data_IF_322751808294
#
_entry.id   IF_322751808294
#
_cell.length_a   1.000
_cell.length_b   1.000
_cell.length_c   1.000
_cell.angle_alpha   90.00
_cell.angle_beta   90.00
_cell.angle_gamma   90.00
#
_symmetry.space_group_name_H-M   'P 1'
#
loop_
_entity.id
_entity.type
_entity.pdbx_description
1 polymer ?
#
# COMPACT_ATOMS: atom_id res chain seq x y z
N UNK A 1 44.56 -13.50 49.00
CA UNK A 1 43.05 -13.07 48.42
C UNK A 1 42.83 -13.65 47.33
N UNK A 2 41.64 -14.36 46.86
CA UNK A 2 41.38 -15.11 45.57
C UNK A 2 40.56 -14.02 45.03
N UNK A 3 41.04 -13.50 43.60
CA UNK A 3 39.74 -12.62 43.32
C UNK A 3 38.87 -13.49 42.26
N UNK A 4 37.57 -13.68 42.60
CA UNK A 4 36.48 -13.85 41.56
C UNK A 4 36.53 -13.06 40.38
N UNK A 5 36.48 -13.50 39.12
CA UNK A 5 36.06 -12.66 38.11
C UNK A 5 34.44 -13.14 37.50
N UNK A 6 34.00 -12.36 37.86
CA UNK A 6 32.23 -12.61 37.09
C UNK A 6 31.79 -12.25 36.00
N UNK A 7 31.94 -13.06 34.90
CA UNK A 7 31.34 -13.61 33.31
C UNK A 7 29.95 -12.67 33.14
N UNK A 8 29.77 -12.02 33.32
CA UNK A 8 28.69 -11.53 32.59
C UNK A 8 28.56 -11.59 30.76
N UNK A 9 27.37 -12.59 30.64
CA UNK A 9 27.17 -12.43 29.12
C UNK A 9 25.65 -11.94 29.05
N UNK A 10 26.29 -10.75 27.85
CA UNK A 10 25.29 -10.31 26.84
C UNK A 10 24.54 -11.25 26.44
N UNK A 11 23.18 -11.61 26.31
CA UNK A 11 22.73 -11.80 25.64
C UNK A 11 21.94 -10.89 24.99
N UNK A 12 21.98 -10.25 23.53
CA UNK A 12 21.13 -9.98 22.43
C UNK A 12 20.44 -10.34 21.93
N UNK A 13 19.41 -11.01 22.11
CA UNK A 13 18.18 -11.28 21.63
C UNK A 13 17.69 -9.96 20.17
N UNK A 14 18.30 -10.16 19.39
CA UNK A 14 18.20 -9.46 18.04
C UNK A 14 16.70 -10.40 17.29
N UNK A 15 15.69 -10.17 17.81
CA UNK A 15 14.46 -10.21 17.22
C UNK A 15 14.24 -9.79 16.17
N UNK A 16 14.23 -9.90 15.02
CA UNK A 16 14.28 -9.37 13.82
C UNK A 16 12.26 -9.53 13.96
N UNK A 17 11.72 -8.57 13.48
CA UNK A 17 10.43 -8.23 13.34
C UNK A 17 10.28 -8.63 12.17
N UNK A 18 9.71 -10.16 12.09
CA UNK A 18 8.73 -10.53 10.91
C UNK A 18 7.31 -9.68 10.66
N UNK A 19 7.81 -8.68 9.74
CA UNK A 19 6.12 -8.39 9.36
C UNK A 19 5.73 -9.39 8.12
N UNK A 20 5.00 -9.93 8.52
CA UNK A 20 3.95 -10.98 8.04
C UNK A 20 3.65 -9.75 6.66
N UNK A 21 4.04 -10.70 5.37
CA UNK A 21 3.62 -9.79 4.03
C UNK A 21 2.08 -10.49 4.19
N UNK A 22 0.97 -10.31 3.80
CA UNK A 22 -0.41 -10.75 3.13
C UNK A 22 -0.23 -10.65 1.77
N UNK A 23 -0.16 -11.62 1.36
CA UNK A 23 -0.23 -12.13 0.04
C UNK A 23 -1.35 -10.66 -0.56
N UNK A 24 -0.11 -9.62 -1.47
CA UNK A 24 -1.02 -8.56 -1.85
C UNK A 24 -2.16 -9.18 -3.21
N UNK A 25 -3.67 -8.77 -2.88
CA UNK A 25 -4.82 -8.56 -3.58
C UNK A 25 -4.39 -7.94 -4.67
N UNK A 26 -4.11 -7.13 -4.38
CA UNK A 26 -4.10 -5.91 -5.78
C UNK A 26 -2.66 -6.15 -6.15
N UNK A 27 -2.29 -6.33 -7.80
CA UNK A 27 -1.09 -6.70 -8.59
C UNK A 27 -1.18 -5.50 -9.64
N UNK A 28 -0.15 -5.15 -10.51
CA UNK A 28 -0.03 -4.37 -11.26
C UNK A 28 -0.17 -3.31 -10.94
N UNK A 29 -0.07 -3.09 -10.13
CA UNK A 29 -0.50 -0.90 -9.63
C UNK A 29 0.52 -0.19 -10.18
N UNK A 30 -0.19 0.38 -10.34
CA UNK A 30 0.86 1.90 -11.26
C UNK A 30 -0.02 3.09 -11.23
N UNK A 31 1.14 4.06 -11.17
CA UNK A 31 0.88 5.86 -10.65
C UNK A 31 1.33 6.36 -11.91
N UNK A 32 0.95 7.10 -12.53
CA UNK A 32 0.56 8.17 -13.50
C UNK A 32 0.16 9.51 -13.64
N UNK A 33 0.69 10.32 -14.28
CA UNK A 33 0.25 12.00 -14.52
C UNK A 33 -0.32 11.86 -15.86
N UNK A 34 -1.88 11.76 -16.07
CA UNK A 34 -2.17 11.65 -17.24
C UNK A 34 -3.08 12.88 -17.55
N UNK A 35 -3.14 13.64 -18.68
CA UNK A 35 -3.73 14.85 -18.80
C UNK A 35 -4.32 15.68 -17.37
N UNK A 36 -3.30 15.99 -16.53
CA UNK A 36 -3.56 16.66 -15.57
C UNK A 36 -4.02 15.90 -14.22
N UNK A 37 -4.19 14.61 -14.44
CA UNK A 37 -5.04 13.89 -13.51
C UNK A 37 -4.08 12.74 -12.87
N UNK A 38 -3.98 12.80 -11.78
CA UNK A 38 -3.53 11.33 -10.78
C UNK A 38 -4.63 10.16 -11.63
N UNK A 39 -3.61 9.09 -12.26
CA UNK A 39 -4.48 7.92 -12.26
C UNK A 39 -3.62 6.76 -11.53
N UNK A 40 -4.27 6.07 -11.33
CA UNK A 40 -3.85 4.84 -10.09
C UNK A 40 -4.50 3.74 -10.72
N UNK A 41 -3.82 2.79 -11.43
CA UNK A 41 -4.74 1.43 -12.26
C UNK A 41 -3.99 0.29 -11.56
N UNK A 42 -4.73 -0.99 -11.22
CA UNK A 42 -4.34 -2.33 -10.64
C UNK A 42 -5.65 -2.83 -10.74
N UNK A 43 -5.56 -3.98 -10.80
CA UNK A 43 -5.94 -5.60 -11.43
C UNK A 43 -6.19 -6.18 -9.41
N UNK A 44 -7.19 -7.05 -9.97
CA UNK A 44 -7.65 -7.96 -8.54
C UNK A 44 -7.20 -8.96 -8.16
N UNK A 45 -6.29 -9.89 -7.96
CA UNK A 45 -5.77 -11.51 -8.22
C UNK A 45 -7.11 -12.26 -8.60
N UNK A 46 -8.30 -11.82 -7.08
CA UNK A 46 -9.40 -12.78 -7.06
C UNK A 46 -10.13 -11.95 -6.50
N UNK A 47 -11.51 -11.93 -7.61
CA UNK A 47 -12.68 -11.21 -7.39
C UNK A 47 -13.18 -11.26 -6.29
N UNK A 48 -13.74 -10.47 -5.10
CA UNK A 48 -14.08 -10.28 -4.14
C UNK A 48 -15.36 -9.30 -4.46
N UNK A 49 -16.56 -9.60 -4.80
CA UNK A 49 -17.56 -9.21 -5.40
C UNK A 49 -18.08 -8.25 -4.22
N UNK A 50 -18.18 -7.83 -2.97
CA UNK A 50 -18.31 -7.20 -1.86
C UNK A 50 -17.33 -6.12 -0.89
N UNK A 51 -16.32 -6.17 -1.53
CA UNK A 51 -15.57 -4.78 -1.11
C UNK A 51 -15.10 -3.86 -1.93
N UNK A 52 -13.83 -3.33 -0.81
CA UNK A 52 -13.74 -1.65 -1.68
C UNK A 52 -12.28 -1.48 -1.39
N UNK A 53 -11.63 -0.36 -2.07
CA UNK A 53 -10.36 0.08 -2.17
C UNK A 53 -10.25 1.17 -1.55
N UNK A 54 -9.01 0.96 -0.57
CA UNK A 54 -8.65 2.65 -0.14
C UNK A 54 -7.50 2.73 -1.00
N UNK A 55 -7.55 4.21 -1.94
CA UNK A 55 -6.65 5.00 -2.50
C UNK A 55 -5.46 5.61 -1.10
N UNK A 56 -4.72 5.29 -1.24
CA UNK A 56 -3.16 5.80 -0.43
C UNK A 56 -1.91 6.66 -0.88
N UNK A 57 -1.70 7.52 -0.14
CA UNK A 57 -0.35 8.13 -0.48
C UNK A 57 0.44 8.29 0.75
N UNK A 58 1.64 8.31 0.15
CA UNK A 58 2.23 8.49 1.23
C UNK A 58 3.91 9.69 0.36
N UNK A 59 4.19 10.32 1.18
CA UNK A 59 5.85 11.48 0.66
C UNK A 59 6.44 10.61 1.15
N UNK A 60 6.88 9.50 1.88
CA UNK A 60 8.35 8.74 2.39
C UNK A 60 8.07 7.31 1.70
N UNK A 61 7.13 6.94 1.16
CA UNK A 61 6.81 5.45 1.30
C UNK A 61 6.85 4.82 2.45
N UNK A 62 6.24 5.20 4.01
CA UNK A 62 6.32 4.28 4.59
C UNK A 62 4.71 4.65 5.46
N UNK A 63 4.63 6.16 5.55
CA UNK A 63 3.48 6.84 5.91
C UNK A 63 2.49 6.80 5.09
N UNK A 64 1.46 6.07 5.14
CA UNK A 64 0.09 5.99 4.36
C UNK A 64 -0.93 7.23 4.26
N UNK A 65 -1.41 7.64 3.91
CA UNK A 65 -3.41 8.31 4.26
C UNK A 65 -3.86 8.24 3.29
N UNK A 66 -5.45 8.28 3.45
CA UNK A 66 -6.22 7.36 2.74
C UNK A 66 -6.88 8.86 1.68
N UNK A 67 -6.80 8.90 0.31
CA UNK A 67 -6.53 9.81 -0.46
C UNK A 67 -8.01 10.06 -1.28
N UNK A 68 -8.68 8.58 -1.65
CA UNK A 68 -10.19 8.02 -1.74
C UNK A 68 -10.42 7.05 -1.87
N UNK A 69 -11.50 6.57 -2.03
CA UNK A 69 -12.07 4.91 -2.25
C UNK A 69 -12.67 4.53 -3.57
N UNK A 70 -12.62 3.34 -3.47
CA UNK A 70 -13.22 3.18 -4.96
C UNK A 70 -13.73 1.63 -5.04
N UNK A 71 -15.01 1.61 -5.37
CA UNK A 71 -16.43 0.30 -4.86
C UNK A 71 -16.45 -0.28 -5.92
N UNK A 72 -15.91 -0.48 -6.68
CA UNK A 72 -16.35 -1.71 -8.31
C UNK A 72 -15.28 -1.45 -9.05
N UNK A 73 -15.11 -2.22 -9.91
CA UNK A 73 -14.32 -2.61 -10.85
C UNK A 73 -14.69 -1.85 -11.92
N UNK A 74 -13.52 -0.63 -13.00
CA UNK A 74 -13.52 0.22 -13.87
C UNK A 74 -14.33 -0.40 -14.82
N UNK A 75 -16.04 -0.04 -15.42
CA UNK A 75 -16.52 -0.49 -16.20
C UNK A 75 -16.20 -0.52 -17.66
N UNK A 76 -15.10 0.25 -18.32
CA UNK A 76 -14.41 0.84 -19.21
C UNK A 76 -12.71 -0.32 -19.07
N UNK A 77 -12.47 -0.55 -18.21
CA UNK A 77 -11.47 -1.44 -18.46
C UNK A 77 -11.35 -2.86 -18.29
N UNK A 78 -10.78 -4.10 -18.41
CA UNK A 78 -10.45 -5.17 -18.28
C UNK A 78 -11.43 -6.09 -17.13
N UNK A 79 -11.56 -7.35 -17.10
CA UNK A 79 -12.56 -7.61 -15.65
C UNK A 79 -11.71 -7.83 -14.42
N UNK A 80 -11.99 -7.15 -13.57
CA UNK A 80 -11.36 -6.97 -12.45
C UNK A 80 -10.60 -5.95 -12.27
N UNK A 81 -10.47 -5.18 -13.31
CA UNK A 81 -9.02 -4.10 -12.98
C UNK A 81 -9.82 -2.76 -12.68
N UNK A 82 -9.20 -1.48 -12.08
CA UNK A 82 -9.94 -0.60 -11.03
C UNK A 82 -8.95 0.18 -11.42
N UNK A 83 -9.43 1.50 -11.37
CA UNK A 83 -9.05 2.82 -11.78
C UNK A 83 -9.33 3.94 -10.67
N UNK A 84 -8.59 4.46 -9.90
CA UNK A 84 -8.37 6.29 -9.52
C UNK A 84 -8.28 7.16 -10.02
N UNK A 85 -8.88 8.18 -10.27
CA UNK A 85 -8.62 8.87 -11.32
C UNK A 85 -9.16 10.81 -10.36
N UNK A 86 -8.14 11.28 -10.29
CA UNK A 86 -8.20 12.56 -9.26
C UNK A 86 -7.43 13.66 -10.18
N UNK A 87 -8.14 15.02 -10.14
CA UNK A 87 -6.79 15.99 -10.52
C UNK A 87 -5.55 16.39 -10.27
N UNK A 88 -5.00 16.54 -10.48
CA UNK A 88 -3.33 16.69 -9.46
C UNK A 88 -3.62 17.41 -8.68
N UNK A 89 -4.25 18.44 -9.00
CA UNK A 89 -3.91 20.09 -8.28
C UNK A 89 -4.98 19.66 -7.04
N UNK A 90 -5.60 18.74 -7.23
CA UNK A 90 -6.37 18.24 -5.57
C UNK A 90 -5.44 17.15 -4.56
N UNK A 91 -4.26 16.67 -5.55
CA UNK A 91 -3.78 15.82 -4.48
C UNK A 91 -2.50 16.70 -3.91
N UNK A 92 -2.09 16.58 -2.80
CA UNK A 92 -0.81 17.04 -1.97
C UNK A 92 0.65 17.17 -3.00
N UNK A 93 0.80 18.20 -3.56
CA UNK A 93 2.38 17.88 -3.78
C UNK A 93 3.50 17.50 -3.90
N UNK A 94 3.46 16.57 -2.17
CA UNK A 94 4.54 16.47 -1.32
C UNK A 94 4.00 14.41 -1.53
N UNK A 95 3.22 13.95 -2.39
CA UNK A 95 3.21 12.66 -2.54
C UNK A 95 3.55 12.22 -3.59
N UNK A 96 4.33 11.22 -3.40
CA UNK A 96 5.33 10.89 -3.89
C UNK A 96 4.82 8.89 -4.45
N UNK A 97 4.83 8.86 -3.47
CA UNK A 97 4.13 7.32 -3.52
C UNK A 97 2.90 6.44 -3.09
N UNK A 98 1.98 5.67 -3.81
CA UNK A 98 0.77 5.25 -3.93
C UNK A 98 0.78 3.84 -3.47
N UNK A 99 -0.42 3.84 -3.26
CA UNK A 99 -0.78 2.06 -2.74
C UNK A 99 -2.33 1.82 -2.39
N UNK A 100 -2.86 0.91 -2.59
CA UNK A 100 -4.01 0.47 -2.52
C UNK A 100 -4.34 -0.93 -1.43
N UNK A 101 -5.09 -0.49 -0.53
CA UNK A 101 -5.75 -1.27 0.51
C UNK A 101 -6.96 -1.76 0.01
N UNK A 102 -7.06 -3.19 0.55
CA UNK A 102 -8.19 -3.87 0.15
C UNK A 102 -9.49 -4.19 1.23
N UNK A 103 -10.25 -3.67 1.42
CA UNK A 103 -11.37 -3.27 3.01
C UNK A 103 -12.23 -4.58 2.53
N UNK A 104 -12.91 -5.48 3.01
CA UNK A 104 -13.34 -6.53 3.25
C UNK A 104 -14.14 -6.42 4.03
N UNK A 105 -15.81 -5.60 3.72
CA UNK A 105 -16.44 -5.37 5.02
C UNK A 105 -15.57 -3.88 5.75
N UNK A 106 -16.07 -4.53 7.19
CA UNK A 106 -15.07 -3.40 8.48
C UNK A 106 -13.59 -3.80 8.15
N UNK A 107 -13.09 -4.39 8.05
CA UNK A 107 -11.38 -5.53 7.86
C UNK A 107 -11.24 -4.97 6.28
N UNK A 108 -9.51 -4.54 6.91
CA UNK A 108 -8.43 -4.06 5.79
C UNK A 108 -7.84 -5.74 5.79
N UNK A 109 -7.81 -6.11 4.62
CA UNK A 109 -7.42 -7.65 4.67
C UNK A 109 -6.00 -7.82 3.80
N UNK A 110 -5.84 -6.64 2.44
CA UNK A 110 -4.72 -6.32 2.27
C UNK A 110 -4.13 -5.81 1.44
N UNK A 111 -3.13 -5.08 1.50
CA UNK A 111 -2.16 -4.18 0.19
C UNK A 111 -1.64 -4.41 -0.70
N UNK A 112 -1.42 -3.98 -1.72
CA UNK A 112 -0.49 -3.74 -2.66
C UNK A 112 0.91 -3.51 -2.44
N UNK A 113 1.82 -3.32 -3.29
CA UNK A 113 2.76 -3.05 -3.14
C UNK A 113 3.23 -1.60 -3.29
N UNK A 114 3.79 -0.65 -3.15
CA UNK A 114 3.83 0.78 -3.05
C UNK A 114 4.59 1.18 -4.14
N UNK A 115 4.02 2.05 -4.99
CA UNK A 115 4.47 2.72 -6.27
C UNK A 115 4.81 4.04 -6.32
N UNK A 116 5.81 4.24 -6.99
CA UNK A 116 6.38 6.10 -6.93
C UNK A 116 5.85 5.94 -8.10
N UNK A 117 5.16 6.96 -7.97
CA UNK A 117 4.32 8.17 -9.33
C UNK A 117 5.56 8.16 -10.37
N UNK A 118 5.24 7.96 -11.35
CA UNK A 118 5.75 7.85 -12.62
C UNK A 118 5.88 9.32 -13.20
N UNK A 119 6.82 9.99 -13.84
CA UNK A 119 7.08 10.89 -14.32
C UNK A 119 6.83 11.27 -15.73
#
# INVERSE_FOLDING_TARGET
MKQFFLLTIFFAFAGTATIAQTSAVAKNIQANIVNNKLVLSWTESEASETGSWEVQASANGKDFTTIGLVWGADPKGARNSFSFKQESTKIQSKFQYFRVLYVAGTKATGTSAAVRLAK
#
